data_IF_014726353240
#
_entry.id   IF_014726353240
#
_cell.length_a   1.000
_cell.length_b   1.000
_cell.length_c   1.000
_cell.angle_alpha   90.00
_cell.angle_beta   90.00
_cell.angle_gamma   90.00
#
_symmetry.space_group_name_H-M   'P 1'
#
loop_
_entity.id
_entity.type
_entity.pdbx_description
1 polymer ?
#
# COMPACT_ATOMS: atom_id res chain seq x y z
N UNK A 1 -40.01 14.36 -47.74
CA UNK A 1 -38.59 14.41 -47.26
C UNK A 1 -38.52 12.55 -47.11
N UNK A 2 -37.42 12.31 -47.74
CA UNK A 2 -37.26 10.90 -47.86
C UNK A 2 -36.03 10.40 -47.32
N UNK A 3 -36.34 9.57 -46.17
CA UNK A 3 -35.02 9.16 -45.62
C UNK A 3 -34.96 7.28 -45.73
N UNK A 4 -33.96 7.63 -46.55
CA UNK A 4 -32.91 6.23 -47.11
C UNK A 4 -31.55 6.54 -47.35
N UNK A 5 -30.70 5.78 -46.77
CA UNK A 5 -29.57 5.40 -47.19
C UNK A 5 -28.38 4.72 -46.72
N UNK A 6 -28.24 3.58 -46.65
CA UNK A 6 -27.24 2.74 -46.21
C UNK A 6 -25.92 2.57 -46.03
N UNK A 7 -25.42 2.04 -44.56
CA UNK A 7 -24.43 1.21 -44.92
C UNK A 7 -24.80 -0.34 -44.41
N UNK A 8 -24.29 -1.09 -45.72
CA UNK A 8 -24.44 -2.47 -44.88
C UNK A 8 -23.39 -3.24 -45.20
N UNK A 9 -22.34 -4.23 -44.09
CA UNK A 9 -22.14 -5.27 -44.05
C UNK A 9 -20.90 -5.46 -44.33
N UNK A 10 -20.16 -6.22 -42.83
CA UNK A 10 -18.96 -7.48 -43.64
C UNK A 10 -17.71 -7.24 -43.53
N UNK A 11 -16.94 -7.86 -42.44
CA UNK A 11 -15.73 -8.45 -42.60
C UNK A 11 -15.57 -9.44 -40.93
N UNK A 12 -16.24 -10.61 -41.17
CA UNK A 12 -15.03 -11.77 -41.02
C UNK A 12 -13.88 -11.52 -39.72
N UNK A 13 -14.15 -12.02 -38.96
CA UNK A 13 -13.42 -13.31 -38.10
C UNK A 13 -12.58 -13.51 -38.31
N UNK A 14 -11.86 -13.53 -36.58
CA UNK A 14 -10.62 -14.44 -36.69
C UNK A 14 -10.64 -14.94 -35.07
N UNK A 15 -11.03 -16.32 -35.48
CA UNK A 15 -10.91 -17.17 -34.25
C UNK A 15 -9.64 -17.37 -33.86
N UNK A 16 -9.04 -17.09 -32.62
CA UNK A 16 -7.84 -17.66 -31.86
C UNK A 16 -7.95 -17.89 -30.49
N UNK A 17 -8.09 -19.01 -30.25
CA UNK A 17 -8.06 -19.22 -28.48
C UNK A 17 -6.30 -19.80 -28.55
N UNK A 18 -5.76 -18.48 -28.27
CA UNK A 18 -4.25 -18.21 -27.81
C UNK A 18 -4.40 -18.14 -26.09
N UNK A 19 -3.70 -19.35 -25.46
CA UNK A 19 -3.70 -18.83 -24.02
C UNK A 19 -2.54 -18.13 -23.82
N UNK A 20 -3.09 -16.58 -23.15
CA UNK A 20 -1.90 -15.58 -22.87
C UNK A 20 -1.58 -16.23 -21.34
N UNK A 21 -0.53 -16.71 -21.71
CA UNK A 21 0.53 -16.97 -20.10
C UNK A 21 1.26 -15.72 -20.55
N UNK A 22 0.72 -14.65 -19.69
CA UNK A 22 1.17 -13.28 -19.41
C UNK A 22 2.64 -13.46 -19.11
N UNK A 23 3.53 -13.28 -19.30
CA UNK A 23 4.78 -13.21 -19.64
C UNK A 23 5.48 -11.42 -18.91
N UNK A 24 5.82 -11.46 -18.23
CA UNK A 24 6.41 -9.91 -17.67
C UNK A 24 6.56 -8.90 -18.41
N UNK A 25 7.01 -8.89 -19.94
CA UNK A 25 7.52 -8.22 -20.83
C UNK A 25 6.65 -7.39 -21.27
N UNK A 26 5.14 -7.63 -21.31
CA UNK A 26 4.27 -6.58 -22.33
C UNK A 26 3.59 -5.64 -21.53
N UNK A 27 3.77 -5.51 -20.38
CA UNK A 27 3.49 -4.21 -19.55
C UNK A 27 4.72 -3.35 -19.69
N UNK A 28 5.64 -3.09 -20.03
CA UNK A 28 6.62 -2.46 -20.13
C UNK A 28 6.49 -0.89 -21.36
N UNK A 29 5.57 -1.99 -22.16
CA UNK A 29 5.71 -0.85 -23.25
C UNK A 29 3.97 -0.34 -23.61
N UNK A 30 3.44 -0.39 -22.43
CA UNK A 30 2.68 0.73 -22.07
C UNK A 30 2.61 2.06 -21.74
N UNK A 31 3.82 2.45 -20.85
CA UNK A 31 4.05 3.31 -20.38
C UNK A 31 4.68 4.25 -20.84
N UNK A 32 5.29 4.23 -22.38
CA UNK A 32 5.53 5.43 -22.95
C UNK A 32 4.34 6.32 -23.52
N UNK A 33 2.71 5.75 -23.10
CA UNK A 33 2.10 6.52 -23.26
C UNK A 33 1.48 7.29 -22.39
N UNK A 34 1.83 7.35 -20.76
CA UNK A 34 1.28 7.88 -19.67
C UNK A 34 2.68 8.84 -19.18
N UNK A 35 2.92 9.80 -19.95
CA UNK A 35 4.17 10.89 -19.36
C UNK A 35 3.72 11.10 -17.86
N UNK A 36 4.20 10.13 -16.84
CA UNK A 36 4.41 10.48 -15.36
C UNK A 36 5.82 10.52 -15.35
N UNK A 37 6.28 11.77 -14.99
CA UNK A 37 7.47 12.13 -14.50
C UNK A 37 7.92 11.43 -13.51
N UNK A 38 9.34 10.87 -13.30
CA UNK A 38 9.25 10.44 -11.75
C UNK A 38 9.08 11.18 -10.84
N UNK A 39 8.17 11.00 -9.55
CA UNK A 39 8.80 11.98 -8.54
C UNK A 39 10.25 11.70 -7.91
N UNK A 40 10.72 12.52 -7.39
CA UNK A 40 12.18 12.27 -6.82
C UNK A 40 11.80 11.85 -5.34
N UNK A 41 12.73 10.44 -5.05
CA UNK A 41 12.65 10.35 -3.84
C UNK A 41 12.46 10.80 -2.47
N UNK A 42 11.77 10.98 -1.80
CA UNK A 42 11.40 11.89 -0.66
C UNK A 42 12.65 11.36 0.41
N UNK A 43 12.84 12.13 1.64
CA UNK A 43 13.52 11.50 2.61
C UNK A 43 11.90 10.64 3.70
N UNK A 44 12.36 9.60 3.89
CA UNK A 44 11.37 8.67 4.52
C UNK A 44 11.54 8.61 5.95
N UNK A 45 10.52 9.18 7.04
CA UNK A 45 10.53 8.16 8.28
C UNK A 45 9.61 7.22 8.00
N UNK A 46 10.22 5.69 9.19
CA UNK A 46 9.51 5.45 9.49
C UNK A 46 8.85 4.92 10.79
N UNK A 47 7.76 5.11 10.98
CA UNK A 47 6.91 4.50 12.52
C UNK A 47 7.08 3.19 13.45
N UNK A 48 6.92 2.62 13.94
CA UNK A 48 6.59 1.34 14.18
C UNK A 48 6.09 1.30 15.68
N UNK A 49 5.43 0.46 16.86
CA UNK A 49 5.13 0.70 18.30
C UNK A 49 5.32 -0.86 18.44
N UNK A 50 4.98 -2.00 17.78
CA UNK A 50 5.72 -2.98 18.79
C UNK A 50 6.52 -4.16 17.73
N UNK A 51 7.16 -5.25 18.15
CA UNK A 51 8.00 -5.08 17.84
C UNK A 51 8.09 -6.69 16.85
N UNK A 52 7.44 -7.13 17.16
CA UNK A 52 6.85 -7.89 15.76
C UNK A 52 6.19 -7.47 14.29
N UNK A 53 5.49 -6.67 14.90
CA UNK A 53 4.90 -5.33 13.89
C UNK A 53 6.39 -4.95 12.83
N UNK A 54 7.06 -4.14 13.86
CA UNK A 54 8.17 -3.91 13.33
C UNK A 54 9.33 -4.79 12.27
N UNK A 55 9.26 -5.42 12.77
CA UNK A 55 10.21 -6.87 12.04
C UNK A 55 9.47 -7.14 10.40
N UNK A 56 8.43 -7.76 10.27
CA UNK A 56 8.19 -7.78 9.01
C UNK A 56 7.81 -6.41 8.08
N UNK A 57 7.36 -5.06 9.05
CA UNK A 57 6.84 -4.25 8.24
C UNK A 57 8.33 -3.53 7.66
N UNK A 58 9.64 -3.36 8.22
CA UNK A 58 10.39 -2.94 8.02
C UNK A 58 11.22 -3.62 6.89
N UNK A 59 11.10 -4.89 6.91
CA UNK A 59 11.84 -5.74 6.16
C UNK A 59 11.42 -5.62 4.57
N UNK A 60 9.94 -5.72 4.80
CA UNK A 60 9.64 -4.79 3.53
C UNK A 60 9.85 -3.24 2.90
N UNK A 61 9.92 -2.46 3.92
CA UNK A 61 10.60 -1.23 3.76
C UNK A 61 11.83 -0.88 3.28
N UNK A 62 12.83 -1.74 3.96
CA UNK A 62 14.11 -2.02 3.41
C UNK A 62 14.68 -2.33 2.19
N UNK A 63 13.70 -3.73 1.84
CA UNK A 63 13.71 -4.11 0.65
C UNK A 63 13.20 -3.26 -0.72
N UNK A 64 12.68 -1.82 -0.52
CA UNK A 64 12.03 -0.97 -1.36
C UNK A 64 13.39 -0.11 -1.82
N UNK A 65 13.70 0.74 -3.16
CA UNK A 65 14.45 1.28 -3.47
C UNK A 65 14.46 2.80 -2.54
N UNK A 66 13.84 3.20 -1.67
CA UNK A 66 14.05 4.02 -1.05
C UNK A 66 14.31 3.75 0.60
N UNK A 67 15.00 2.18 0.74
CA UNK A 67 15.39 1.57 1.90
C UNK A 67 16.44 2.01 2.55
N UNK A 68 17.65 2.18 1.95
CA UNK A 68 18.67 3.12 2.10
C UNK A 68 18.73 4.37 2.87
N UNK A 69 17.61 5.40 2.28
CA UNK A 69 17.51 6.83 3.29
C UNK A 69 16.26 6.72 4.07
N UNK A 70 15.86 5.62 4.48
CA UNK A 70 15.15 5.36 5.52
C UNK A 70 15.20 5.58 7.42
N UNK A 71 14.95 6.57 8.14
CA UNK A 71 14.90 6.66 9.15
C UNK A 71 14.27 5.91 9.77
N UNK A 72 14.34 5.07 10.46
CA UNK A 72 13.45 4.28 11.35
C UNK A 72 13.53 5.14 13.08
N UNK A 73 12.27 5.12 13.38
CA UNK A 73 12.11 5.73 15.27
C UNK A 73 11.02 4.89 15.91
N UNK A 74 10.85 4.41 16.80
CA UNK A 74 9.91 4.07 17.35
C UNK A 74 9.12 5.11 18.20
N UNK A 75 7.92 4.93 17.99
CA UNK A 75 7.06 5.57 18.68
C UNK A 75 6.33 4.68 19.85
N UNK A 76 6.30 5.50 21.22
CA UNK A 76 6.17 4.81 22.41
C UNK A 76 5.19 6.32 23.40
N UNK A 77 4.55 6.63 22.72
CA UNK A 77 3.27 7.42 23.17
C UNK A 77 4.18 8.98 24.43
N UNK A 78 5.42 8.62 24.53
CA UNK A 78 6.02 9.67 25.41
C UNK A 78 5.60 11.15 25.03
N UNK A 79 6.21 11.95 25.77
CA UNK A 79 6.07 13.34 25.22
C UNK A 79 6.89 14.19 24.56
N UNK A 80 8.61 13.40 24.70
CA UNK A 80 9.36 13.59 23.70
C UNK A 80 9.02 13.24 22.48
N UNK A 81 8.66 11.94 22.55
CA UNK A 81 7.83 11.80 21.22
C UNK A 81 6.67 12.72 20.25
N UNK A 82 6.29 13.07 21.27
CA UNK A 82 5.38 14.07 20.77
C UNK A 82 5.22 15.50 20.13
N UNK A 83 6.23 15.70 21.33
CA UNK A 83 7.18 17.33 20.59
C UNK A 83 8.13 17.03 19.77
N UNK A 84 8.83 16.07 19.30
CA UNK A 84 9.99 15.64 18.62
C UNK A 84 9.11 15.26 17.01
N UNK A 85 8.31 15.05 17.13
CA UNK A 85 6.96 14.93 15.83
C UNK A 85 6.51 15.83 15.28
N UNK A 86 5.97 16.61 16.17
CA UNK A 86 5.67 18.10 15.48
C UNK A 86 6.39 18.98 15.17
N UNK A 87 7.54 19.24 15.53
CA UNK A 87 8.47 19.75 15.75
C UNK A 87 9.26 19.33 14.26
N UNK A 88 9.28 18.26 13.79
CA UNK A 88 9.08 17.64 12.55
C UNK A 88 8.23 18.02 11.66
N UNK A 89 6.91 17.94 12.04
CA UNK A 89 6.12 18.25 11.22
C UNK A 89 6.20 19.87 10.35
N UNK A 90 6.26 20.63 11.29
CA UNK A 90 6.77 22.14 10.67
C UNK A 90 8.07 22.37 10.42
N UNK A 91 8.52 21.06 9.72
CA UNK A 91 9.86 21.81 8.77
C UNK A 91 9.58 21.84 7.45
N UNK A 92 10.10 23.44 6.76
CA UNK A 92 9.52 23.20 5.55
C UNK A 92 9.93 22.16 4.35
N UNK A 93 10.77 20.95 5.05
CA UNK A 93 11.15 20.38 3.53
C UNK A 93 10.55 19.04 3.75
N UNK A 94 9.85 18.85 2.69
CA UNK A 94 9.05 18.19 2.24
C UNK A 94 9.53 16.36 2.56
N UNK A 95 8.81 15.79 3.29
CA UNK A 95 9.10 14.14 3.80
C UNK A 95 7.98 13.42 4.08
N UNK A 96 8.00 12.27 3.47
CA UNK A 96 7.30 11.05 3.97
C UNK A 96 7.39 10.67 5.22
N UNK A 97 6.68 10.25 6.00
CA UNK A 97 6.11 9.45 7.21
C UNK A 97 5.16 8.35 6.77
N UNK A 98 5.54 7.33 7.06
CA UNK A 98 5.13 5.63 7.01
C UNK A 98 5.05 5.20 8.04
N UNK A 99 4.27 4.33 8.35
CA UNK A 99 4.48 3.70 9.77
C UNK A 99 3.34 2.33 9.59
N UNK A 100 3.33 1.55 10.54
CA UNK A 100 3.11 0.41 10.93
C UNK A 100 2.76 0.66 12.65
N UNK A 101 1.94 0.79 13.12
CA UNK A 101 1.49 1.23 14.90
C UNK A 101 0.07 0.31 15.60
N UNK A 102 0.40 0.47 16.73
CA UNK A 102 -1.41 0.15 17.05
C UNK A 102 -2.01 1.79 17.18
N UNK A 103 -3.32 1.11 17.04
CA UNK A 103 -4.39 2.05 17.41
C UNK A 103 -4.19 3.67 18.28
N UNK A 104 -3.95 3.44 19.60
CA UNK A 104 -3.49 4.63 20.33
C UNK A 104 -2.33 5.53 19.91
N UNK A 105 -1.42 4.92 19.20
CA UNK A 105 -0.29 5.42 18.41
C UNK A 105 -0.52 6.47 17.21
N UNK A 106 -1.48 5.74 16.53
CA UNK A 106 -2.27 5.70 15.47
C UNK A 106 -3.06 7.24 15.70
N UNK A 107 -3.85 7.30 16.19
CA UNK A 107 -4.87 8.27 16.77
C UNK A 107 -4.04 9.38 16.87
N UNK A 108 -2.93 9.45 17.08
CA UNK A 108 -2.63 10.62 18.07
C UNK A 108 -1.53 11.17 16.76
N UNK A 109 -0.79 10.08 16.32
CA UNK A 109 0.03 10.80 14.77
C UNK A 109 -0.40 11.18 13.98
N UNK A 110 -1.76 10.88 13.02
CA UNK A 110 -3.06 11.17 12.38
C UNK A 110 -3.20 12.72 12.60
N UNK A 111 -3.50 12.59 14.20
CA UNK A 111 -4.40 13.59 14.28
C UNK A 111 -3.33 15.33 14.54
N UNK A 112 -1.54 14.82 15.38
CA UNK A 112 -1.09 15.79 14.80
C UNK A 112 -0.46 16.05 13.46
N UNK A 113 -0.62 15.12 12.51
CA UNK A 113 0.09 15.56 11.12
C UNK A 113 -1.57 16.13 10.41
N UNK A 114 -2.93 15.90 10.68
CA UNK A 114 -3.60 17.07 10.46
C UNK A 114 -3.72 18.11 10.76
N UNK A 115 -3.50 18.14 12.33
CA UNK A 115 -3.38 19.88 12.79
C UNK A 115 -2.03 20.46 11.85
N UNK A 116 -1.15 19.81 12.05
CA UNK A 116 0.20 20.60 11.30
C UNK A 116 -0.40 20.95 9.45
N UNK A 117 -1.46 20.54 8.97
CA UNK A 117 -1.47 20.56 7.64
C UNK A 117 -0.81 19.70 6.67
N UNK A 118 -0.40 18.73 7.19
CA UNK A 118 0.04 17.76 6.31
C UNK A 118 -0.96 16.92 5.58
N UNK A 119 -0.93 16.31 4.62
CA UNK A 119 -1.75 15.26 3.96
C UNK A 119 -1.65 13.95 3.98
N UNK A 120 -2.82 13.21 4.42
CA UNK A 120 -2.62 11.75 4.68
C UNK A 120 -3.39 11.13 3.30
N UNK A 121 -2.33 10.17 3.01
CA UNK A 121 -2.50 9.99 1.80
C UNK A 121 -2.88 8.20 1.65
N UNK A 122 -2.60 7.58 2.60
CA UNK A 122 -3.11 6.22 3.04
C UNK A 122 -3.32 6.41 4.64
N UNK A 123 -4.38 5.54 5.43
CA UNK A 123 -4.62 5.18 5.98
C UNK A 123 -5.22 3.83 6.52
N UNK A 124 -4.69 3.45 6.71
CA UNK A 124 -5.12 1.65 6.95
C UNK A 124 -5.10 1.11 8.26
N UNK A 125 -6.36 0.19 8.38
CA UNK A 125 -6.62 -0.17 9.82
C UNK A 125 -6.68 -1.82 9.53
N UNK A 126 -5.79 -2.66 10.14
CA UNK A 126 -5.68 -4.04 9.87
C UNK A 126 -5.91 -4.83 11.47
N UNK A 127 -6.45 -5.92 10.89
CA UNK A 127 -6.72 -7.39 12.56
C UNK A 127 -6.19 -8.39 11.97
N UNK A 128 -5.02 -8.50 12.46
CA UNK A 128 -4.75 -9.92 12.44
C UNK A 128 -4.77 -10.74 13.26
N UNK A 129 -5.22 -12.02 12.67
CA UNK A 129 -5.59 -13.17 13.65
C UNK A 129 -4.83 -14.74 12.91
N UNK A 130 -5.01 -15.79 13.61
CA UNK A 130 -3.70 -16.70 13.76
C UNK A 130 -4.02 -17.43 12.30
N UNK A 131 -5.34 -16.98 11.31
CA UNK A 131 -5.56 -17.77 10.35
C UNK A 131 -6.49 -16.60 9.15
N UNK A 132 -6.24 -15.22 9.38
CA UNK A 132 -6.90 -14.59 9.26
C UNK A 132 -6.62 -13.56 8.87
N UNK A 133 -7.61 -11.96 8.17
CA UNK A 133 -6.83 -11.13 8.43
C UNK A 133 -7.96 -9.83 7.85
N UNK A 134 -7.87 -8.90 8.42
CA UNK A 134 -9.30 -7.90 7.61
C UNK A 134 -8.25 -6.67 8.01
N UNK A 135 -8.38 -6.21 6.59
CA UNK A 135 -8.10 -4.26 6.42
C UNK A 135 -9.22 -3.64 5.65
N UNK A 136 -9.56 -2.53 6.20
CA UNK A 136 -10.00 -1.55 5.88
C UNK A 136 -8.87 -0.30 5.41
N UNK A 137 -9.12 0.04 4.38
CA UNK A 137 -8.18 1.27 3.72
C UNK A 137 -9.17 2.68 3.74
N UNK A 138 -8.26 3.42 3.43
CA UNK A 138 -8.26 5.16 3.26
C UNK A 138 -7.23 5.01 2.04
N UNK A 139 -7.23 5.89 0.86
CA UNK A 139 -6.49 5.69 -0.04
C UNK A 139 -6.41 6.72 -0.88
N UNK A 140 -5.58 7.95 -0.63
CA UNK A 140 -5.70 9.19 -1.30
C UNK A 140 -4.84 8.66 -2.74
N UNK A 141 -5.47 9.73 -3.94
CA UNK A 141 -4.91 9.06 -5.34
C UNK A 141 -3.34 8.91 -5.55
N UNK A 142 -2.49 9.16 -4.56
CA UNK A 142 -1.21 9.05 -5.06
C UNK A 142 -0.83 7.55 -4.12
N UNK A 143 -1.61 6.95 -3.87
CA UNK A 143 -1.47 5.13 -3.45
C UNK A 143 -2.49 4.84 -3.59
N UNK A 144 -3.02 4.82 -4.98
CA UNK A 144 -4.21 4.35 -5.90
C UNK A 144 -3.85 2.81 -6.25
N UNK A 145 -2.72 2.60 -6.28
CA UNK A 145 -1.83 0.93 -6.70
C UNK A 145 -1.65 0.15 -5.15
N UNK A 146 -1.73 0.75 -4.06
CA UNK A 146 -0.70 0.21 -2.88
C UNK A 146 -2.06 -0.96 -2.35
N UNK A 147 -3.65 -0.14 -2.49
CA UNK A 147 -4.59 -1.68 -1.77
C UNK A 147 -4.75 -2.51 -2.90
N UNK A 148 -4.65 -2.75 -4.41
CA UNK A 148 -4.89 -3.98 -5.06
C UNK A 148 -3.71 -4.51 -4.75
N UNK A 149 -2.26 -4.22 -5.11
CA UNK A 149 -1.51 -4.76 -4.11
C UNK A 149 -1.21 -5.89 -3.29
N UNK A 150 -1.83 -5.11 -2.17
CA UNK A 150 -1.90 -5.92 -0.80
C UNK A 150 -2.94 -6.86 -1.36
N UNK A 151 -4.08 -6.60 -2.14
CA UNK A 151 -4.89 -7.93 -1.94
C UNK A 151 -4.32 -9.03 -2.89
N UNK A 152 -3.70 -8.76 -3.64
CA UNK A 152 -2.98 -9.47 -4.79
C UNK A 152 -2.10 -10.59 -3.77
N UNK A 153 -1.33 -10.03 -2.86
CA UNK A 153 0.21 -10.20 -2.21
C UNK A 153 -1.03 -11.10 -1.33
N UNK A 154 -2.32 -10.79 -0.28
CA UNK A 154 -2.74 -11.57 1.06
C UNK A 154 -3.60 -13.03 -0.18
N UNK A 155 -4.19 -12.33 -1.27
CA UNK A 155 -4.57 -14.03 -2.02
C UNK A 155 -3.51 -14.57 -2.28
N UNK A 156 -2.02 -14.26 -2.55
CA UNK A 156 -1.06 -15.60 -3.02
C UNK A 156 -0.15 -15.94 -1.66
N UNK A 157 -0.71 -15.50 -0.54
CA UNK A 157 -0.03 -16.22 0.55
C UNK A 157 -1.19 -17.34 1.22
N UNK A 158 -2.08 -17.12 0.91
CA UNK A 158 -3.29 -18.56 1.20
C UNK A 158 -4.05 -18.39 2.14
N UNK A 159 -2.90 -17.47 3.05
CA UNK A 159 -4.25 -17.20 4.46
C UNK A 159 -5.48 -16.33 4.01
N UNK A 160 -6.46 -16.46 4.84
CA UNK A 160 -7.79 -16.03 4.77
C UNK A 160 -7.47 -14.62 5.05
N UNK A 161 -8.61 -13.63 4.35
CA UNK A 161 -8.11 -12.30 4.27
C UNK A 161 -9.74 -11.86 3.99
N UNK A 162 -10.14 -10.46 4.61
CA UNK A 162 -11.12 -9.16 3.81
C UNK A 162 -10.46 -7.77 3.78
N UNK A 163 -10.31 -7.54 2.54
CA UNK A 163 -9.64 -6.19 2.39
C UNK A 163 -10.89 -5.37 1.29
N UNK A 164 -11.07 -4.17 2.57
CA UNK A 164 -12.06 -3.07 1.71
C UNK A 164 -11.34 -1.80 1.96
N UNK A 165 -11.30 -0.86 0.69
CA UNK A 165 -10.64 0.45 0.16
C UNK A 165 -11.82 1.02 -0.32
N UNK A 166 -11.68 2.24 0.25
CA UNK A 166 -12.65 3.28 0.44
C UNK A 166 -11.18 4.59 -0.23
N UNK A 167 -11.57 5.15 -1.42
CA UNK A 167 -10.95 6.29 -1.94
C UNK A 167 -11.15 7.59 -1.77
N UNK A 168 -10.49 8.35 -1.37
CA UNK A 168 -11.01 10.15 -1.06
C UNK A 168 -11.15 10.42 -1.64
N UNK A 169 -10.53 10.30 -3.32
CA UNK A 169 -10.56 11.43 -4.33
C UNK A 169 -11.01 10.20 -6.09
N UNK A 170 -11.84 10.38 -6.90
CA UNK A 170 -11.68 9.97 -7.79
C UNK A 170 -12.88 9.00 -7.97
N UNK A 171 -13.47 8.84 -9.14
CA UNK A 171 -14.75 7.87 -9.45
C UNK A 171 -14.45 6.93 -9.73
N UNK A 172 -13.21 5.70 -9.35
CA UNK A 172 -13.25 4.89 -9.16
C UNK A 172 -14.58 4.20 -7.91
N UNK A 173 -14.69 2.53 -8.19
CA UNK A 173 -15.54 2.15 -7.26
C UNK A 173 -14.47 1.57 -6.29
N UNK A 174 -14.87 1.35 -4.91
CA UNK A 174 -14.05 1.16 -3.69
C UNK A 174 -13.66 -0.46 -4.80
N UNK A 175 -12.68 -0.71 -3.92
CA UNK A 175 -11.94 -2.11 -4.26
C UNK A 175 -12.34 -3.12 -2.90
N UNK A 176 -13.12 -4.22 -3.56
CA UNK A 176 -13.35 -5.22 -2.17
C UNK A 176 -12.50 -6.00 -2.38
N UNK A 177 -12.43 -7.32 -1.48
CA UNK A 177 -11.92 -8.66 -2.23
C UNK A 177 -11.42 -9.29 -0.67
N UNK A 178 -11.53 -10.44 -1.07
CA UNK A 178 -11.78 -11.56 0.18
C UNK A 178 -11.51 -12.95 -0.43
N UNK A 179 -10.82 -13.83 0.08
CA UNK A 179 -10.54 -15.37 0.45
C UNK A 179 -10.48 -15.93 1.62
N UNK A 180 -11.33 -17.19 1.58
CA UNK A 180 -11.03 -18.60 1.94
C UNK A 180 -9.64 -18.53 2.37
N UNK A 181 -9.12 -18.93 3.85
CA UNK A 181 -8.06 -20.07 3.71
C UNK A 181 -7.58 -21.01 3.24
N UNK A 182 -6.67 -21.46 2.34
CA UNK A 182 -6.27 -22.23 1.61
C UNK A 182 -5.28 -23.34 2.33
N UNK A 183 -4.32 -21.83 3.47
CA UNK A 183 -2.99 -22.55 3.50
C UNK A 183 -2.75 -21.91 5.42
N UNK A 184 -2.74 -22.83 6.46
CA UNK A 184 -1.84 -22.23 7.47
C UNK A 184 -0.55 -21.96 7.67
N UNK A 185 0.31 -20.98 6.18
CA UNK A 185 1.20 -20.88 6.51
C UNK A 185 1.23 -19.04 6.45
N UNK A 186 2.15 -18.35 7.11
CA UNK A 186 2.96 -16.89 6.76
C UNK A 186 1.78 -16.04 6.83
N UNK A 187 0.64 -16.08 8.08
CA UNK A 187 0.37 -14.87 8.14
C UNK A 187 0.55 -13.12 8.06
N UNK A 188 1.81 -13.05 7.87
CA UNK A 188 2.28 -11.45 8.47
C UNK A 188 3.29 -11.46 7.20
N UNK A 189 3.12 -12.05 5.90
CA UNK A 189 3.86 -11.59 4.69
C UNK A 189 2.89 -9.95 4.38
N UNK A 190 1.98 -9.57 4.71
CA UNK A 190 0.80 -8.76 4.26
C UNK A 190 1.54 -7.11 4.80
N UNK A 191 2.34 -7.45 5.94
CA UNK A 191 2.70 -5.97 7.00
C UNK A 191 4.32 -6.05 5.63
N UNK A 192 5.08 -6.59 5.45
CA UNK A 192 5.90 -6.26 4.33
C UNK A 192 5.76 -5.95 3.22
N UNK A 193 4.46 -6.64 2.69
CA UNK A 193 3.19 -6.16 1.36
C UNK A 193 3.64 -4.55 1.48
N UNK A 194 2.97 -4.34 2.83
CA UNK A 194 2.56 -3.19 3.42
C UNK A 194 3.60 -1.82 3.36
N UNK A 195 4.74 -2.36 3.33
CA UNK A 195 6.03 -1.63 3.98
C UNK A 195 6.73 -1.25 2.74
N UNK A 196 6.81 -2.51 1.96
CA UNK A 196 7.38 -2.26 0.51
C UNK A 196 6.18 -0.92 -0.08
N UNK A 197 5.32 -0.87 -0.31
CA UNK A 197 4.05 -0.47 -0.95
C UNK A 197 4.06 0.90 -0.88
N UNK A 198 4.08 1.29 0.79
CA UNK A 198 3.95 2.61 1.41
C UNK A 198 5.53 3.31 0.96
N UNK A 199 6.31 2.80 1.14
CA UNK A 199 7.76 3.20 0.84
C UNK A 199 7.99 3.28 -0.87
N UNK A 200 7.59 2.43 -1.66
CA UNK A 200 7.72 2.57 -3.31
C UNK A 200 6.23 3.75 -3.46
N UNK A 201 5.63 4.64 -2.51
CA UNK A 201 4.59 5.20 -2.62
C UNK A 201 4.91 6.48 -3.82
N UNK A 202 4.58 6.53 -5.24
CA UNK A 202 4.13 7.28 -6.00
C UNK A 202 5.60 7.60 -6.85
N UNK A 203 6.37 6.54 -6.84
CA UNK A 203 7.63 6.03 -7.60
C UNK A 203 7.02 5.22 -8.68
N UNK A 204 7.67 5.25 -10.00
CA UNK A 204 7.76 4.57 -10.59
C UNK A 204 7.84 3.33 -10.90
N UNK A 205 8.87 2.80 -9.53
CA UNK A 205 9.01 1.06 -9.45
C UNK A 205 7.77 0.18 -9.77
N UNK A 206 7.70 -0.96 -10.14
CA UNK A 206 6.73 -2.24 -10.52
C UNK A 206 8.03 -3.09 -10.01
N UNK A 207 7.85 -3.16 -8.22
CA UNK A 207 8.11 -4.50 -7.68
C UNK A 207 7.25 -4.89 -6.97
N UNK A 208 7.48 -6.39 -6.34
CA UNK A 208 6.88 -6.97 -5.28
C UNK A 208 7.71 -6.97 -3.93
N UNK A 209 7.18 -7.17 -2.94
CA UNK A 209 7.78 -7.11 -1.62
C UNK A 209 8.14 -8.26 -1.57
N UNK A 210 9.68 -8.61 -1.20
CA UNK A 210 10.28 -9.85 -0.66
C UNK A 210 9.12 -10.81 0.01
N UNK A 211 8.95 -11.96 -0.13
CA UNK A 211 8.78 -13.39 1.04
C UNK A 211 9.16 -12.81 2.37
N UNK A 212 8.65 -12.88 3.09
CA UNK A 212 9.12 -12.48 4.71
C UNK A 212 10.19 -13.24 5.14
N UNK A 213 11.17 -13.74 5.85
CA UNK A 213 11.90 -14.82 6.37
C UNK A 213 10.41 -15.80 7.60
N UNK A 214 10.13 -17.03 6.93
CA UNK A 214 9.02 -17.81 8.06
C UNK A 214 9.32 -18.17 9.80
N UNK A 215 10.31 -17.00 9.82
CA UNK A 215 11.11 -16.83 11.39
C UNK A 215 10.31 -15.97 12.05
N UNK A 216 9.48 -14.96 11.54
CA UNK A 216 8.92 -13.96 11.94
C UNK A 216 8.02 -14.71 12.76
N UNK A 217 7.34 -13.74 14.22
CA UNK A 217 6.32 -14.27 14.82
C UNK A 217 5.18 -13.89 14.05
N UNK A 218 4.21 -14.48 14.39
CA UNK A 218 2.28 -14.37 13.90
C UNK A 218 2.30 -13.02 14.32
N UNK A 219 1.72 -12.22 13.23
CA UNK A 219 1.21 -10.89 13.96
C UNK A 219 -0.33 -10.98 14.45
N UNK A 220 -0.77 -10.82 15.43
CA UNK A 220 -2.13 -10.79 16.08
C UNK A 220 -2.36 -9.54 16.87
N UNK A 221 -3.57 -9.37 16.53
CA UNK A 221 -4.02 -7.59 17.52
C UNK A 221 -4.15 -6.58 16.19
N UNK A 222 -4.41 -5.41 16.85
CA UNK A 222 -5.26 -4.78 15.87
C UNK A 222 -3.53 -3.44 15.63
N UNK A 223 -3.53 -3.30 14.32
CA UNK A 223 -2.76 -2.22 13.88
C UNK A 223 -3.18 -1.35 12.62
N UNK A 224 -2.61 -0.30 12.61
CA UNK A 224 -2.90 1.21 12.03
C UNK A 224 -2.02 1.61 11.16
N UNK A 225 -1.53 1.38 9.95
CA UNK A 225 -0.80 1.53 9.03
C UNK A 225 -1.86 2.99 8.18
N UNK A 226 -0.25 4.19 7.97
CA UNK A 226 -0.36 5.26 7.48
C UNK A 226 0.97 5.65 6.99
N UNK A 227 0.36 6.76 5.50
CA UNK A 227 1.42 7.29 5.00
C UNK A 227 0.69 9.06 4.95
N UNK A 228 1.50 9.91 5.34
CA UNK A 228 1.58 11.17 5.90
C UNK A 228 2.80 11.78 4.63
N UNK A 229 2.58 12.92 3.73
CA UNK A 229 3.13 13.86 3.33
C UNK A 229 3.05 14.97 4.24
N UNK A 230 4.36 15.77 4.66
CA UNK A 230 4.50 16.95 5.70
C UNK A 230 5.03 17.68 4.93
#
# INVERSE_FOLDING_TARGET
>A
MNVERRFVLKGMALSSLAGIAMSSAGISAANNALGTQPQPARPTLVLVSSAAAQAAFLQGVNASPAGEQVKVRRTDLSLDFILGFEKRLRIATPQRIIGLVDDASAALIVDLARSAGAHVQWLGQHHAAAHASHHRLLSGETASGCAPQLGLSLNACGAGFSLTEHRLRGQQPPLRASAAGRDKGASDQWAATLGYALATLGTTHIGQAPVVDNRSAALTGHFVSFSIEA
#
